data_IF_246287839855
#
_entry.id   IF_246287839855
#
_cell.length_a   1.000
_cell.length_b   1.000
_cell.length_c   1.000
_cell.angle_alpha   90.00
_cell.angle_beta   90.00
_cell.angle_gamma   90.00
#
_symmetry.space_group_name_H-M   'P 1'
#
loop_
_entity.id
_entity.type
_entity.pdbx_description
1 polymer ?
#
# COMPACT_ATOMS: atom_id res chain seq x y z
N UNK A 1 7.58 -6.94 24.13
CA UNK A 1 7.20 -7.40 22.58
C UNK A 1 6.66 -6.23 22.13
N UNK A 2 6.83 -5.62 20.88
CA UNK A 2 6.57 -4.50 20.13
C UNK A 2 4.91 -4.72 19.65
N UNK A 3 3.94 -4.19 20.23
CA UNK A 3 2.41 -4.68 19.82
C UNK A 3 2.61 -4.26 17.81
N UNK A 4 2.81 -4.76 17.16
CA UNK A 4 2.52 -3.84 15.72
C UNK A 4 1.53 -3.63 15.49
N UNK A 5 0.62 -2.20 15.30
CA UNK A 5 -0.09 -1.79 14.98
C UNK A 5 -0.95 -2.35 14.17
N UNK A 6 -2.25 -2.95 14.08
CA UNK A 6 -3.24 -3.36 12.83
C UNK A 6 -4.26 -2.44 12.91
N UNK A 7 -4.16 -2.56 11.06
CA UNK A 7 -5.03 -1.46 10.46
C UNK A 7 -6.47 -1.84 9.47
N UNK A 8 -7.11 -1.31 9.11
CA UNK A 8 -8.00 -1.69 8.29
C UNK A 8 -8.07 -0.86 6.96
N UNK A 9 -8.29 -1.41 5.69
CA UNK A 9 -8.94 -0.32 4.51
C UNK A 9 -10.07 0.03 4.51
N UNK A 10 -10.35 0.91 4.70
CA UNK A 10 -11.65 2.04 4.77
C UNK A 10 -11.76 2.13 3.17
N UNK A 11 -13.01 1.65 2.45
CA UNK A 11 -13.28 1.46 1.06
C UNK A 11 -13.81 2.83 1.28
N UNK A 12 -13.53 3.55 -0.38
CA UNK A 12 -14.03 4.50 -0.57
C UNK A 12 -15.53 4.94 -0.51
N UNK A 13 -15.88 4.94 0.37
CA UNK A 13 -17.35 6.19 0.88
C UNK A 13 -17.17 7.30 -0.08
N UNK A 14 -18.25 7.74 -0.40
CA UNK A 14 -18.35 9.04 -0.98
C UNK A 14 -17.73 10.35 -0.32
N UNK A 15 -16.90 11.21 -0.82
CA UNK A 15 -15.33 11.62 0.37
C UNK A 15 -16.26 13.35 0.52
N UNK A 16 -17.93 13.34 0.26
CA UNK A 16 -18.46 14.48 0.73
C UNK A 16 -19.76 14.16 2.30
N UNK A 17 -19.74 12.66 2.55
CA UNK A 17 -20.44 11.92 3.41
C UNK A 17 -19.70 10.93 4.16
N UNK A 18 -19.37 11.51 5.56
CA UNK A 18 -18.36 10.15 6.08
C UNK A 18 -20.02 8.87 6.03
N UNK A 19 -19.76 7.62 5.35
CA UNK A 19 -20.51 6.79 5.81
C UNK A 19 -19.86 6.19 7.26
N UNK A 20 -20.96 5.72 8.45
CA UNK A 20 -20.70 5.64 9.73
C UNK A 20 -19.44 6.23 10.15
N UNK A 21 -20.14 7.70 10.29
CA UNK A 21 -18.96 8.48 11.50
C UNK A 21 -17.56 8.78 10.89
N UNK A 22 -17.00 8.46 9.66
CA UNK A 22 -15.74 8.72 9.26
C UNK A 22 -14.21 7.48 9.73
N UNK A 23 -13.44 7.66 9.48
CA UNK A 23 -12.58 7.07 9.61
C UNK A 23 -11.75 6.64 10.88
N UNK A 24 -11.97 7.46 11.85
CA UNK A 24 -12.05 7.29 13.03
C UNK A 24 -13.09 6.55 14.16
N UNK A 25 -14.36 6.81 13.35
CA UNK A 25 -15.39 6.01 14.22
C UNK A 25 -15.07 4.26 13.60
N UNK A 26 -14.47 4.39 12.31
CA UNK A 26 -14.63 3.09 11.60
C UNK A 26 -13.68 2.39 12.53
N UNK A 27 -12.45 3.37 12.61
CA UNK A 27 -11.39 2.47 13.22
C UNK A 27 -11.82 1.74 14.69
N UNK A 28 -12.80 2.80 15.54
CA UNK A 28 -13.28 2.51 17.07
C UNK A 28 -14.43 0.89 16.81
N UNK A 29 -14.97 1.29 15.88
CA UNK A 29 -15.87 0.15 16.07
C UNK A 29 -15.27 -1.13 15.68
N UNK A 30 -14.09 -1.18 14.84
CA UNK A 30 -13.29 -2.05 14.11
C UNK A 30 -12.43 -2.91 15.42
N UNK A 31 -11.64 -1.88 16.69
CA UNK A 31 -11.00 -1.81 17.35
C UNK A 31 -9.44 -2.15 16.86
N UNK A 32 -9.35 -0.91 15.90
CA UNK A 32 -8.46 -1.10 15.02
C UNK A 32 -7.37 -0.17 15.00
N UNK A 33 -6.19 -0.02 15.20
CA UNK A 33 -4.83 0.98 15.86
C UNK A 33 -4.88 1.82 14.78
N UNK A 34 -5.22 1.37 12.95
CA UNK A 34 -4.85 2.19 12.22
C UNK A 34 -6.13 2.05 10.73
N UNK A 35 -5.99 3.13 9.91
CA UNK A 35 -7.08 3.28 9.04
C UNK A 35 -5.91 3.21 7.53
N UNK A 36 -6.45 2.74 6.45
CA UNK A 36 -5.74 3.32 5.28
C UNK A 36 -7.28 3.61 4.57
N UNK A 37 -6.70 4.96 4.02
CA UNK A 37 -8.13 5.34 3.50
C UNK A 37 -7.83 6.11 1.90
N UNK A 38 -8.91 6.61 0.89
CA UNK A 38 -8.40 6.67 -0.24
C UNK A 38 -9.05 8.25 0.14
N UNK A 39 -8.22 8.98 -0.69
CA UNK A 39 -8.27 10.80 -0.69
C UNK A 39 -9.10 11.18 -1.67
N UNK A 40 -9.52 10.26 -2.81
CA UNK A 40 -10.71 10.18 -3.99
C UNK A 40 -11.18 9.42 -4.14
N UNK A 41 -11.81 9.13 -5.26
CA UNK A 41 -12.15 8.09 -6.29
C UNK A 41 -11.43 7.00 -6.78
N UNK A 42 -11.08 5.72 -6.20
CA UNK A 42 -9.65 5.55 -6.54
C UNK A 42 -9.33 4.84 -8.23
N UNK A 43 -10.54 5.35 -8.83
CA UNK A 43 -10.45 4.77 -10.16
C UNK A 43 -10.64 6.67 -10.78
N UNK A 44 -10.20 7.62 -10.06
CA UNK A 44 -10.56 9.01 -10.55
C UNK A 44 -9.06 9.60 -10.97
N UNK A 45 -8.81 10.62 -11.58
CA UNK A 45 -7.88 11.41 -12.18
C UNK A 45 -7.80 12.87 -11.27
N UNK A 46 -9.09 12.82 -10.46
CA UNK A 46 -9.25 14.06 -9.64
C UNK A 46 -8.18 13.77 -8.63
N UNK A 47 -7.93 15.39 -8.17
CA UNK A 47 -7.45 16.02 -7.60
C UNK A 47 -7.80 15.93 -6.18
N UNK A 48 -6.94 15.55 -4.67
CA UNK A 48 -7.84 15.22 -3.83
C UNK A 48 -8.72 16.66 -3.20
N UNK A 49 -9.32 16.67 -2.66
CA UNK A 49 -9.81 18.27 -1.97
C UNK A 49 -9.68 18.02 -0.41
N UNK A 50 -9.26 19.59 0.25
CA UNK A 50 -8.94 19.26 1.61
C UNK A 50 -10.19 18.65 2.53
N UNK A 51 -10.04 17.99 3.33
CA UNK A 51 -10.63 16.70 3.87
C UNK A 51 -11.29 17.56 5.14
N UNK A 52 -12.34 17.42 5.53
CA UNK A 52 -13.43 18.14 6.23
C UNK A 52 -12.77 17.79 7.94
N UNK A 53 -12.49 16.56 7.99
CA UNK A 53 -12.26 15.96 9.34
C UNK A 53 -10.61 16.02 9.68
N UNK A 54 -9.61 16.67 8.92
CA UNK A 54 -8.10 16.53 8.72
C UNK A 54 -7.33 17.18 9.92
N UNK A 55 -8.30 17.89 10.70
CA UNK A 55 -7.76 18.12 12.18
C UNK A 55 -7.47 17.06 13.06
N UNK A 56 -9.10 16.80 13.00
CA UNK A 56 -9.40 15.23 13.97
C UNK A 56 -8.49 13.85 13.71
N UNK A 57 -8.13 13.95 12.32
CA UNK A 57 -7.23 13.10 11.84
C UNK A 57 -5.85 13.21 12.30
N UNK A 58 -5.44 14.42 12.22
CA UNK A 58 -3.83 14.52 12.42
C UNK A 58 -3.80 14.57 14.23
N UNK A 59 -4.95 15.06 14.86
CA UNK A 59 -4.95 14.98 16.54
C UNK A 59 -4.73 13.50 16.91
N UNK A 60 -5.31 12.51 16.51
CA UNK A 60 -5.82 11.23 16.88
C UNK A 60 -4.43 10.35 17.06
N UNK A 61 -4.61 9.27 18.42
CA UNK A 61 -3.63 8.24 17.96
C UNK A 61 -3.50 7.25 16.60
N UNK A 62 -4.65 7.21 16.29
CA UNK A 62 -5.10 6.19 15.43
C UNK A 62 -4.19 6.61 13.89
N UNK A 63 -3.46 5.67 13.64
CA UNK A 63 -2.60 5.99 12.58
C UNK A 63 -3.32 5.81 10.92
N UNK A 64 -2.87 6.69 10.24
CA UNK A 64 -3.56 6.79 9.18
C UNK A 64 -2.51 6.48 7.66
N UNK A 65 -2.73 5.94 6.92
CA UNK A 65 -2.12 5.62 5.53
C UNK A 65 -2.90 6.05 4.43
N UNK A 66 -2.43 6.34 3.55
CA UNK A 66 -3.06 7.15 2.40
C UNK A 66 -2.85 6.07 1.24
N UNK A 67 -3.70 5.55 0.80
CA UNK A 67 -3.26 4.83 -0.82
C UNK A 67 -3.72 5.37 -1.68
N UNK A 68 -2.76 5.77 -2.92
CA UNK A 68 -2.92 6.34 -3.99
C UNK A 68 -3.70 6.04 -4.85
N UNK A 69 -4.51 6.46 -6.26
CA UNK A 69 -5.65 6.13 -6.74
C UNK A 69 -5.07 4.68 -7.62
N UNK A 70 -5.68 4.16 -8.22
CA UNK A 70 -5.40 2.82 -9.35
C UNK A 70 -4.66 3.35 -10.25
N UNK A 71 -5.37 4.19 -10.83
CA UNK A 71 -4.77 4.92 -12.00
C UNK A 71 -3.81 5.21 -12.24
N UNK A 72 -2.83 5.56 -11.22
CA UNK A 72 -1.78 6.23 -11.37
C UNK A 72 -0.54 5.66 -11.42
N UNK A 73 -0.26 5.73 -12.51
CA UNK A 73 1.19 4.85 -13.60
C UNK A 73 2.31 6.32 -14.04
N UNK A 74 3.41 6.41 -13.09
CA UNK A 74 4.26 7.25 -13.28
C UNK A 74 5.72 6.52 -13.83
N UNK A 75 5.37 5.19 -13.83
CA UNK A 75 5.98 4.15 -14.80
C UNK A 75 6.33 4.52 -16.39
N UNK A 76 4.66 4.52 -16.62
CA UNK A 76 4.16 4.77 -17.90
C UNK A 76 4.91 5.42 -18.97
N UNK A 77 5.66 4.73 -19.98
CA UNK A 77 6.16 5.59 -21.51
C UNK A 77 5.32 6.07 -21.99
N UNK A 78 4.09 6.54 -21.42
CA UNK A 78 2.88 7.12 -22.65
C UNK A 78 3.22 8.28 -21.22
N UNK A 79 3.18 9.58 -22.12
CA UNK A 79 3.63 10.95 -21.45
C UNK A 79 2.50 11.72 -21.16
N UNK A 80 0.95 10.95 -21.88
CA UNK A 80 -0.08 11.70 -21.76
C UNK A 80 -0.51 11.02 -19.99
N UNK A 81 -0.18 9.79 -19.73
CA UNK A 81 -0.50 9.04 -18.36
C UNK A 81 0.29 9.68 -17.84
N UNK A 82 2.08 9.39 -17.77
CA UNK A 82 2.69 9.59 -16.95
C UNK A 82 2.81 10.91 -16.04
N UNK A 83 2.82 12.48 -17.07
CA UNK A 83 3.06 14.06 -17.01
C UNK A 83 1.41 14.20 -15.85
N UNK A 84 0.71 13.51 -16.10
CA UNK A 84 -0.58 13.88 -15.30
C UNK A 84 -0.60 13.34 -14.05
N UNK A 85 -0.16 11.88 -14.22
CA UNK A 85 0.14 11.21 -13.00
C UNK A 85 1.16 11.45 -11.88
N UNK A 86 2.37 12.18 -12.85
CA UNK A 86 3.61 12.66 -11.66
C UNK A 86 2.50 13.75 -10.42
N UNK A 87 2.41 14.62 -11.14
CA UNK A 87 1.30 16.18 -10.63
C UNK A 87 0.53 15.15 -9.98
N UNK A 88 -0.68 14.39 -10.50
CA UNK A 88 -1.43 14.13 -9.13
C UNK A 88 -0.76 13.19 -8.07
N UNK A 89 0.06 12.25 -8.16
CA UNK A 89 1.16 12.04 -7.27
C UNK A 89 1.43 12.78 -6.22
N UNK A 90 2.03 14.06 -6.55
CA UNK A 90 2.57 15.24 -5.69
C UNK A 90 1.29 15.90 -5.05
N UNK A 91 0.24 15.73 -6.21
CA UNK A 91 -0.87 16.45 -4.81
C UNK A 91 -1.66 15.65 -3.65
N UNK A 92 -1.63 14.51 -4.22
CA UNK A 92 -2.15 13.57 -2.82
C UNK A 92 -1.11 13.52 -2.15
N UNK A 93 0.11 13.28 -2.22
CA UNK A 93 1.16 13.02 -1.15
C UNK A 93 1.27 14.52 -0.56
N UNK A 94 0.89 15.54 -0.64
CA UNK A 94 0.42 16.92 0.25
C UNK A 94 -0.82 16.93 0.50
N UNK A 95 -2.09 16.18 0.49
CA UNK A 95 -2.82 16.37 0.72
C UNK A 95 -2.96 14.84 1.90
N UNK A 96 -2.36 13.97 2.16
CA UNK A 96 -2.03 12.62 2.53
C UNK A 96 -1.42 13.47 3.87
N UNK A 97 -0.21 14.52 3.60
CA UNK A 97 0.64 14.61 4.83
C UNK A 97 -0.27 15.70 5.79
N UNK A 98 -1.27 16.51 5.08
CA UNK A 98 -2.43 17.33 5.42
C UNK A 98 -3.08 16.79 6.85
N UNK A 99 -2.88 15.02 6.43
CA UNK A 99 -4.22 14.41 7.33
C UNK A 99 -3.26 13.66 8.49
N UNK A 100 -1.80 13.66 8.84
CA UNK A 100 -0.90 13.47 9.09
C UNK A 100 -0.72 11.82 8.74
N UNK A 101 -0.44 11.80 7.09
CA UNK A 101 -0.67 10.01 7.37
C UNK A 101 0.63 9.45 7.39
N UNK A 102 1.03 8.36 7.57
CA UNK A 102 2.07 7.82 8.46
C UNK A 102 3.23 7.75 6.54
N UNK A 103 2.34 7.39 5.98
CA UNK A 103 3.06 7.54 4.36
C UNK A 103 1.83 7.01 3.27
N UNK A 104 1.70 6.94 2.31
CA UNK A 104 1.47 7.26 0.78
C UNK A 104 1.78 6.03 -0.17
N UNK A 105 0.50 4.38 0.40
CA UNK A 105 0.94 3.84 -0.64
C UNK A 105 0.82 3.68 -2.02
N UNK A 106 1.54 3.69 -3.34
CA UNK A 106 1.15 3.77 -3.96
C UNK A 106 2.17 2.28 -5.25
N UNK A 107 1.11 1.83 -6.19
CA UNK A 107 1.99 0.56 -6.80
C UNK A 107 2.60 0.97 -7.95
N UNK A 108 3.83 0.16 -7.71
CA UNK A 108 4.95 0.44 -8.97
C UNK A 108 5.02 0.79 -10.08
N UNK A 109 3.21 0.56 -10.70
CA UNK A 109 2.77 0.64 -12.15
C UNK A 109 3.81 -0.57 -13.10
N UNK A 110 3.41 -0.12 -14.55
CA UNK A 110 4.09 -0.92 -15.36
C UNK A 110 4.12 -0.29 -17.04
N UNK A 111 5.22 -0.66 -17.78
CA UNK A 111 5.23 -0.57 -18.88
C UNK A 111 5.01 -1.45 -19.76
N UNK A 112 4.27 -0.83 -21.01
CA UNK A 112 3.82 -1.91 -22.16
C UNK A 112 4.66 -2.80 -22.39
N UNK A 113 3.92 -4.44 -22.36
CA UNK A 113 4.95 -5.38 -23.14
C UNK A 113 6.10 -5.30 -23.93
N UNK A 114 6.02 -4.27 -24.71
CA UNK A 114 6.83 -3.92 -26.06
C UNK A 114 7.82 -2.94 -25.86
N UNK A 115 7.64 -2.24 -24.43
CA UNK A 115 8.43 -1.43 -23.57
C UNK A 115 9.60 -2.11 -23.06
N UNK A 116 10.45 -1.51 -22.79
CA UNK A 116 12.15 -1.83 -21.92
C UNK A 116 11.72 -1.43 -20.55
N UNK A 117 11.70 -2.29 -19.78
CA UNK A 117 11.23 -1.94 -18.21
C UNK A 117 12.34 -0.95 -18.04
N UNK A 118 13.47 -1.08 -18.13
CA UNK A 118 14.76 0.29 -17.72
C UNK A 118 13.31 1.62 -17.89
N UNK A 119 12.82 1.89 -19.14
CA UNK A 119 12.32 3.42 -18.96
C UNK A 119 10.96 3.29 -17.89
N UNK A 120 10.77 2.56 -17.17
CA UNK A 120 9.59 2.66 -16.40
C UNK A 120 10.22 3.30 -15.20
N UNK A 121 11.55 1.99 -14.86
CA UNK A 121 12.19 2.65 -13.65
C UNK A 121 12.77 4.25 -13.81
N UNK A 122 13.58 4.18 -14.73
CA UNK A 122 14.23 5.95 -15.21
C UNK A 122 12.88 6.79 -15.01
N UNK A 123 11.41 6.24 -15.05
CA UNK A 123 11.01 7.19 -15.07
C UNK A 123 10.28 7.87 -13.46
N UNK A 124 10.43 6.53 -12.38
CA UNK A 124 10.42 6.83 -11.13
C UNK A 124 11.52 7.31 -10.83
N UNK A 125 12.48 7.39 -10.95
CA UNK A 125 13.52 8.23 -10.81
C UNK A 125 13.87 9.28 -11.62
N UNK A 126 13.43 9.80 -12.43
CA UNK A 126 13.23 11.24 -12.87
C UNK A 126 11.65 11.59 -11.87
N UNK A 127 10.96 10.96 -11.59
CA UNK A 127 9.58 11.67 -10.52
C UNK A 127 10.27 11.95 -9.28
N UNK A 128 10.92 10.65 -8.48
CA UNK A 128 11.84 11.61 -7.54
C UNK A 128 12.71 12.61 -7.35
N UNK A 129 13.44 12.36 -8.52
CA UNK A 129 14.33 13.57 -8.55
C UNK A 129 13.96 15.15 -9.10
N UNK A 130 12.96 14.85 -9.51
CA UNK A 130 12.06 16.67 -10.17
C UNK A 130 10.88 17.18 -8.86
N UNK A 131 10.78 15.77 -7.85
CA UNK A 131 10.54 16.38 -6.26
C UNK A 131 11.66 16.70 -5.63
N UNK A 132 12.74 16.14 -5.27
CA UNK A 132 13.67 16.56 -4.84
C UNK A 132 14.15 18.18 -5.16
N UNK A 133 13.74 18.64 -6.29
CA UNK A 133 14.17 20.16 -6.34
C UNK A 133 13.18 21.07 -5.61
N UNK A 134 11.72 20.77 -4.82
CA UNK A 134 11.27 21.23 -4.25
C UNK A 134 11.19 20.68 -2.89
N UNK A 135 12.41 20.13 -2.52
CA UNK A 135 12.18 19.69 -1.00
C UNK A 135 12.09 18.55 -0.89
N UNK A 136 11.72 17.28 -1.88
CA UNK A 136 11.14 16.24 -2.10
C UNK A 136 9.36 15.91 -1.71
N UNK A 137 9.22 14.69 -1.62
CA UNK A 137 7.63 14.92 -1.00
C UNK A 137 7.59 14.65 0.19
N UNK A 138 6.55 15.35 0.82
CA UNK A 138 6.54 16.13 2.14
C UNK A 138 5.88 14.44 3.33
N UNK A 139 6.15 13.04 3.04
CA UNK A 139 6.10 12.35 3.00
C UNK A 139 6.75 11.02 2.83
N UNK A 140 6.53 9.87 3.34
CA UNK A 140 7.32 8.66 2.10
C UNK A 140 5.95 8.47 1.22
N UNK A 141 6.83 7.56 0.33
CA UNK A 141 5.67 7.33 -0.44
C UNK A 141 6.27 5.33 -0.40
N UNK A 142 5.86 4.90 -0.18
CA UNK A 142 5.78 3.18 -0.07
C UNK A 142 5.19 2.63 -0.92
N UNK A 143 5.95 2.23 -1.82
CA UNK A 143 6.02 1.74 -3.30
C UNK A 143 5.10 0.09 -2.76
N UNK A 144 4.51 -0.42 -3.34
CA UNK A 144 3.54 -2.02 -3.67
C UNK A 144 4.36 -2.95 -4.36
N UNK A 145 4.37 -3.40 -3.93
CA UNK A 145 4.40 -5.34 -5.09
C UNK A 145 2.96 -5.24 -5.55
N UNK A 146 2.82 -5.93 -6.74
CA UNK A 146 1.48 -6.06 -7.78
C UNK A 146 1.68 -7.57 -8.17
N UNK A 147 0.43 -8.27 -8.27
CA UNK A 147 0.13 -9.90 -8.67
C UNK A 147 0.53 -9.77 -9.80
N UNK A 148 0.28 -9.05 -10.45
CA UNK A 148 0.06 -9.14 -12.21
C UNK A 148 0.54 -8.01 -13.27
N UNK A 149 0.47 -8.43 -14.33
CA UNK A 149 1.56 -7.44 -15.44
C UNK A 149 2.78 -7.62 -15.82
N UNK A 150 3.00 -8.06 -17.12
CA UNK A 150 4.19 -8.35 -17.28
C UNK A 150 5.49 -7.93 -17.45
N UNK A 151 5.02 -6.36 -17.31
CA UNK A 151 6.25 -5.27 -16.85
C UNK A 151 5.83 -4.22 -16.24
N UNK A 152 5.09 -5.18 -14.75
CA UNK A 152 5.24 -3.98 -13.53
C UNK A 152 6.55 -4.24 -12.97
N UNK A 153 6.87 -2.87 -12.54
CA UNK A 153 7.78 -2.45 -11.63
C UNK A 153 8.20 -2.73 -10.24
N UNK A 154 7.50 -3.14 -9.51
CA UNK A 154 7.56 -4.61 -8.81
C UNK A 154 6.58 -5.16 -8.53
N UNK A 155 6.76 -5.85 -9.48
CA UNK A 155 5.66 -7.79 -9.26
C UNK A 155 6.69 -8.55 -9.01
N UNK A 156 8.26 -8.67 -9.60
CA UNK A 156 8.86 -9.69 -9.06
C UNK A 156 10.14 -8.73 -8.25
N UNK A 157 11.40 -10.12 -7.57
CA UNK A 157 12.23 -9.20 -6.48
C UNK A 157 13.37 -8.81 -7.51
N UNK A 158 13.86 -9.49 -8.73
CA UNK A 158 14.38 -8.57 -9.63
C UNK A 158 14.06 -7.02 -10.32
N UNK A 159 12.70 -6.83 -10.01
CA UNK A 159 12.29 -5.90 -10.54
C UNK A 159 12.12 -5.05 -9.60
N UNK A 160 11.62 -5.29 -8.48
CA UNK A 160 12.10 -4.46 -7.33
C UNK A 160 13.47 -3.82 -6.74
N UNK A 161 14.66 -4.78 -6.81
CA UNK A 161 15.92 -4.45 -6.94
C UNK A 161 16.25 -3.48 -8.17
N UNK A 162 16.18 -3.20 -8.89
CA UNK A 162 16.23 -2.73 -10.18
C UNK A 162 15.70 -1.15 -10.04
N UNK A 163 13.99 -1.36 -9.46
CA UNK A 163 13.67 0.02 -8.91
C UNK A 163 14.70 0.58 -7.93
N UNK A 164 14.80 -0.22 -7.00
CA UNK A 164 15.37 0.79 -5.13
C UNK A 164 16.75 0.87 -5.76
N UNK A 165 17.30 0.74 -7.10
CA UNK A 165 18.75 1.25 -7.02
C UNK A 165 18.58 2.34 -7.70
N UNK A 166 17.35 2.71 -7.93
CA UNK A 166 16.86 3.89 -8.69
C UNK A 166 16.22 4.82 -8.05
N UNK A 167 15.44 4.57 -6.93
CA UNK A 167 14.74 5.34 -5.78
C UNK A 167 14.94 5.36 -4.40
N UNK A 168 15.79 4.23 -4.13
CA UNK A 168 15.79 3.68 -2.56
C UNK A 168 17.30 5.02 -1.90
N UNK A 169 17.99 5.93 -2.70
CA UNK A 169 18.61 7.09 -2.15
C UNK A 169 17.79 8.48 -1.85
N UNK A 170 16.23 8.33 -2.19
CA UNK A 170 15.53 9.51 -2.07
C UNK A 170 14.65 9.12 -0.76
N UNK A 171 15.05 7.72 -0.03
CA UNK A 171 13.56 7.69 0.86
C UNK A 171 12.26 7.00 0.82
N UNK A 172 12.28 6.08 -0.50
CA UNK A 172 11.31 5.67 -0.94
C UNK A 172 11.15 4.24 0.50
N UNK A 173 9.59 4.43 0.60
CA UNK A 173 9.58 3.07 1.53
C UNK A 173 9.01 1.82 0.88
N UNK A 174 8.36 0.76 1.63
CA UNK A 174 7.78 -0.39 0.84
C UNK A 174 6.95 -0.98 1.71
N UNK A 175 5.56 -1.73 1.00
CA UNK A 175 4.85 -2.35 1.34
C UNK A 175 5.04 -3.40 0.61
N UNK A 176 4.64 -4.48 1.43
CA UNK A 176 4.31 -5.73 1.27
C UNK A 176 3.30 -6.48 1.35
N UNK A 177 2.28 -6.47 0.22
CA UNK A 177 1.09 -6.99 0.04
C UNK A 177 1.46 -8.79 -0.20
N UNK A 178 0.58 -9.05 0.82
CA UNK A 178 0.75 -10.71 0.95
C UNK A 178 -0.04 -11.50 -0.28
N UNK A 179 -1.51 -11.37 -0.74
CA UNK A 179 -2.20 -11.70 -1.25
C UNK A 179 -1.04 -11.46 -2.78
N UNK A 180 -0.98 -10.12 -3.53
CA UNK A 180 0.11 -9.87 -4.59
C UNK A 180 1.26 -11.00 -4.62
N UNK A 181 1.85 -10.88 -3.48
CA UNK A 181 3.18 -11.48 -3.30
C UNK A 181 2.62 -13.62 -3.50
N UNK A 182 1.65 -14.06 -3.73
CA UNK A 182 1.40 -15.01 -3.67
C UNK A 182 0.87 -15.26 -5.10
N UNK A 183 0.06 -14.28 -5.30
CA UNK A 183 -0.59 -13.86 -6.95
C UNK A 183 0.79 -14.10 -7.54
N UNK A 184 2.00 -13.28 -7.56
CA UNK A 184 3.11 -12.89 -8.41
C UNK A 184 3.81 -14.45 -8.38
N UNK A 185 3.84 -15.53 -7.40
CA UNK A 185 4.30 -16.80 -7.11
C UNK A 185 5.57 -16.81 -5.95
N UNK A 186 5.66 -15.98 -5.30
CA UNK A 186 6.78 -15.50 -4.08
C UNK A 186 6.90 -16.76 -3.28
N UNK A 187 7.92 -17.25 -2.43
CA UNK A 187 7.97 -17.67 -1.68
C UNK A 187 7.55 -16.68 0.35
N UNK A 188 6.22 -16.65 0.60
CA UNK A 188 5.79 -15.69 1.39
C UNK A 188 6.50 -16.26 2.57
N UNK A 189 7.11 -17.60 3.20
CA UNK A 189 7.98 -17.84 4.23
C UNK A 189 9.67 -16.83 4.43
N UNK A 190 10.18 -16.71 3.18
CA UNK A 190 11.01 -15.92 2.97
C UNK A 190 10.81 -14.28 2.63
N UNK A 191 9.72 -13.99 1.95
CA UNK A 191 9.32 -12.52 1.65
C UNK A 191 10.10 -11.32 2.38
N UNK A 192 9.47 -11.38 3.53
CA UNK A 192 10.03 -10.16 4.01
C UNK A 192 11.75 -9.55 4.15
N UNK A 193 12.43 -11.44 4.57
CA UNK A 193 13.69 -10.96 4.58
C UNK A 193 14.42 -10.98 2.92
N UNK A 194 13.66 -11.38 2.05
CA UNK A 194 14.06 -10.88 0.62
C UNK A 194 13.53 -9.19 0.30
N UNK A 195 12.35 -8.69 0.43
CA UNK A 195 12.20 -7.68 0.29
C UNK A 195 13.46 -6.54 1.44
N UNK A 196 13.67 -7.08 2.75
CA UNK A 196 14.64 -6.34 3.63
C UNK A 196 16.24 -6.58 2.77
N UNK A 197 16.19 -7.31 2.29
CA UNK A 197 17.69 -7.72 1.71
C UNK A 197 17.41 -6.70 0.44
N UNK A 198 16.68 -6.37 -0.22
CA UNK A 198 17.09 -5.16 -1.39
C UNK A 198 16.42 -4.25 -1.06
N UNK A 199 15.51 -4.01 0.15
CA UNK A 199 15.21 -2.14 0.37
C UNK A 199 16.23 -1.46 1.50
N UNK A 200 16.25 -2.36 2.34
CA UNK A 200 17.32 -2.46 3.95
C UNK A 200 15.74 -1.76 4.84
N UNK A 201 14.37 -2.33 4.05
CA UNK A 201 13.44 -1.77 5.04
C UNK A 201 12.28 -2.29 4.46
N UNK A 202 10.91 -2.20 5.72
CA UNK A 202 10.04 -2.75 5.52
C UNK A 202 8.66 -1.99 6.15
N UNK A 203 8.17 -1.38 5.26
CA UNK A 203 7.52 -0.17 6.19
C UNK A 203 5.84 -0.24 6.70
N UNK A 204 5.75 -1.09 6.01
CA UNK A 204 4.17 -1.76 6.26
C UNK A 204 3.50 -3.23 5.15
N UNK A 205 2.54 -3.51 5.99
CA UNK A 205 2.18 -5.00 5.38
C UNK A 205 0.62 -4.90 4.77
N UNK A 206 0.46 -4.87 4.08
CA UNK A 206 -1.04 -5.50 3.44
C UNK A 206 -1.41 -6.97 3.51
N UNK A 207 -1.73 -7.45 4.72
CA UNK A 207 -1.75 -8.69 4.75
C UNK A 207 -3.37 -9.10 4.87
N UNK A 208 -3.14 -9.60 3.56
CA UNK A 208 -4.31 -10.20 2.56
C UNK A 208 -4.22 -11.91 2.10
N UNK A 209 -5.36 -12.66 2.46
CA UNK A 209 -5.24 -13.79 1.70
C UNK A 209 -5.78 -14.23 0.66
N UNK A 210 -5.66 -14.55 -0.55
CA UNK A 210 -6.04 -14.79 -1.49
C UNK A 210 -7.03 -15.85 -2.20
N UNK A 211 -7.58 -15.60 -3.19
CA UNK A 211 -9.11 -16.40 -3.58
C UNK A 211 -8.16 -17.50 -4.56
N UNK A 212 -6.97 -17.09 -5.43
CA UNK A 212 -6.43 -17.83 -6.23
C UNK A 212 -5.04 -18.48 -5.73
N UNK A 213 -4.50 -19.24 -6.40
CA UNK A 213 -3.57 -19.96 -5.82
C UNK A 213 -2.61 -19.53 -6.94
N UNK A 214 -1.48 -19.69 -5.70
CA UNK A 214 0.03 -19.15 -6.19
C UNK A 214 0.42 -19.09 -7.52
N UNK A 215 1.10 -17.97 -8.21
CA UNK A 215 1.44 -18.01 -9.53
C UNK A 215 0.09 -17.56 -10.16
N UNK A 216 -1.16 -17.32 -9.96
CA UNK A 216 -1.91 -16.96 -10.61
C UNK A 216 -2.18 -15.51 -11.15
N UNK A 217 -1.54 -14.27 -11.15
CA UNK A 217 -1.18 -12.67 -11.31
C UNK A 217 -2.66 -12.72 -11.13
N UNK A 218 -3.28 -13.19 -10.30
CA UNK A 218 -4.53 -12.23 -9.88
C UNK A 218 -4.79 -11.93 -8.68
N UNK A 219 -5.29 -10.51 -8.53
CA UNK A 219 -5.38 -9.68 -7.19
C UNK A 219 -6.65 -9.60 -6.76
N UNK A 220 -7.14 -10.72 -6.17
CA UNK A 220 -8.53 -10.82 -5.84
C UNK A 220 -8.27 -11.40 -4.20
N UNK A 221 -8.13 -10.95 -3.21
CA UNK A 221 -8.38 -10.64 -1.83
C UNK A 221 -9.54 -11.73 -0.82
N UNK A 222 -9.06 -12.41 -0.04
CA UNK A 222 -9.85 -13.12 0.45
C UNK A 222 -9.91 -13.61 1.68
N UNK A 223 -10.71 -13.22 2.75
CA UNK A 223 -10.22 -12.94 4.36
C UNK A 223 -8.92 -13.59 4.68
N UNK A 224 -8.64 -13.26 5.81
CA UNK A 224 -7.45 -14.59 6.34
C UNK A 224 -7.60 -15.80 6.65
N UNK A 225 -8.82 -16.38 6.85
CA UNK A 225 -9.04 -18.12 7.36
C UNK A 225 -9.72 -18.22 5.95
N UNK A 226 -9.97 -17.54 5.12
CA UNK A 226 -10.62 -18.26 3.81
C UNK A 226 -10.32 -17.93 2.72
N UNK A 227 -8.86 -18.43 2.67
CA UNK A 227 -8.59 -18.38 1.12
C UNK A 227 -7.29 -19.64 0.92
N UNK A 228 -6.66 -18.94 -0.55
CA UNK A 228 -5.93 -20.56 -0.68
C UNK A 228 -4.33 -19.78 0.09
N UNK A 229 -4.12 -18.75 0.83
CA UNK A 229 -2.91 -19.14 1.49
C UNK A 229 -3.03 -19.36 2.75
N UNK A 230 -2.46 -20.66 3.55
CA UNK A 230 -2.54 -20.73 4.80
C UNK A 230 -2.12 -19.81 5.92
N UNK A 231 -3.31 -19.58 6.62
CA UNK A 231 -3.89 -19.09 7.54
C UNK A 231 -2.11 -18.43 8.20
N UNK A 232 -1.74 -19.87 8.89
CA UNK A 232 0.01 -19.60 9.43
C UNK A 232 0.85 -19.05 9.06
N UNK A 233 0.46 -19.05 7.32
CA UNK A 233 1.74 -18.44 6.78
C UNK A 233 2.33 -17.31 6.95
N UNK A 234 0.48 -16.54 6.70
CA UNK A 234 -0.07 -15.20 6.82
C UNK A 234 0.56 -14.42 8.06
N UNK A 235 0.24 -15.38 9.40
CA UNK A 235 0.84 -15.24 10.52
C UNK A 235 2.20 -14.88 11.06
N UNK A 236 2.73 -15.48 10.07
CA UNK A 236 4.55 -15.79 10.30
C UNK A 236 5.13 -14.58 9.71
N UNK A 237 4.42 -14.12 8.39
CA UNK A 237 4.85 -12.81 7.56
C UNK A 237 4.35 -11.93 8.52
N UNK A 238 2.94 -12.02 9.34
CA UNK A 238 3.05 -10.54 10.23
C UNK A 238 4.00 -10.59 11.78
N UNK A 239 4.11 -11.35 12.22
CA UNK A 239 5.90 -12.11 13.05
C UNK A 239 6.68 -11.40 13.17
N UNK A 240 6.85 -11.38 11.37
CA UNK A 240 8.45 -11.30 11.18
C UNK A 240 8.69 -10.09 10.26
N UNK A 241 7.42 -9.11 10.32
CA UNK A 241 7.45 -7.73 9.46
C UNK A 241 8.16 -6.87 10.12
N UNK A 242 7.65 -6.68 11.68
CA UNK A 242 7.84 -5.74 12.48
C UNK A 242 7.81 -4.28 12.15
N UNK A 243 6.41 -3.79 11.55
CA UNK A 243 6.18 -3.15 11.07
C UNK A 243 4.09 -3.23 11.46
N UNK A 244 4.09 -1.84 10.81
CA UNK A 244 2.23 -1.79 10.98
C UNK A 244 1.31 -2.86 9.94
N UNK A 245 0.80 -2.94 10.21
CA UNK A 245 0.18 -4.27 9.25
C UNK A 245 -1.69 -3.74 8.96
N UNK A 246 -1.84 -3.87 7.72
CA UNK A 246 -3.31 -3.26 7.15
C UNK A 246 -3.90 -4.22 6.35
N UNK A 247 -5.23 -4.49 6.73
CA UNK A 247 -5.98 -5.35 6.37
C UNK A 247 -6.83 -4.93 5.30
N UNK A 248 -6.96 -5.52 4.10
CA UNK A 248 -7.59 -5.20 2.58
C UNK A 248 -8.65 -6.44 2.37
N UNK A 249 -8.99 -7.44 3.42
CA UNK A 249 -9.88 -8.11 3.37
C UNK A 249 -11.27 -8.09 2.97
N UNK A 250 -12.00 -8.29 1.83
CA UNK A 250 -13.52 -8.52 1.99
C UNK A 250 -14.46 -8.71 3.58
N UNK A 251 -15.20 -7.55 3.77
CA UNK A 251 -15.72 -8.30 4.96
C UNK A 251 -16.73 -6.65 5.48
N UNK A 252 -17.35 -7.04 6.58
CA UNK A 252 -17.82 -5.81 7.29
C UNK A 252 -16.94 -5.29 8.41
N UNK A 253 -17.62 -4.22 9.12
CA UNK A 253 -16.89 -4.40 10.43
C UNK A 253 -16.70 -5.13 11.54
N UNK A 254 -17.62 -6.17 11.18
CA UNK A 254 -17.53 -7.54 12.62
C UNK A 254 -16.60 -8.53 12.00
N UNK A 255 -16.49 -8.65 10.65
CA UNK A 255 -15.38 -9.54 9.99
C UNK A 255 -13.93 -9.18 10.64
N UNK A 256 -13.94 -7.99 10.02
CA UNK A 256 -12.80 -6.78 10.43
C UNK A 256 -11.84 -7.10 11.95
N UNK A 257 -13.01 -6.75 12.69
CA UNK A 257 -12.90 -6.94 14.09
C UNK A 257 -12.44 -8.15 14.46
N UNK A 258 -12.83 -9.72 13.87
CA UNK A 258 -12.58 -10.55 13.88
C UNK A 258 -10.93 -10.95 13.69
N UNK A 259 -10.84 -10.25 12.48
CA UNK A 259 -9.38 -10.67 11.95
C UNK A 259 -8.52 -9.47 12.72
N UNK A 260 -9.15 -8.70 13.34
CA UNK A 260 -7.64 -8.00 14.02
C UNK A 260 -7.41 -8.63 15.45
N UNK A 261 -8.63 -9.50 16.02
CA UNK A 261 -8.53 -10.01 16.99
C UNK A 261 -7.89 -11.05 17.14
N UNK A 262 -8.15 -12.12 15.94
CA UNK A 262 -6.79 -13.46 15.53
C UNK A 262 -5.52 -12.81 15.27
N UNK A 263 -5.52 -11.56 14.66
CA UNK A 263 -3.80 -11.07 14.44
C UNK A 263 -3.16 -10.83 16.05
N UNK A 264 -4.10 -10.15 16.82
CA UNK A 264 -3.80 -9.85 18.79
C UNK A 264 -3.46 -10.63 18.94
N UNK A 265 -4.26 -11.80 19.10
CA UNK A 265 -3.75 -13.03 19.96
C UNK A 265 -2.34 -13.30 19.32
N UNK A 266 -2.22 -13.65 18.04
CA UNK A 266 -1.35 -14.15 17.26
C UNK A 266 -0.20 -13.55 17.68
N UNK A 267 0.08 -12.15 17.56
CA UNK A 267 1.08 -11.48 17.81
C UNK A 267 1.41 -11.22 19.70
N UNK A 268 0.84 -11.96 20.26
CA UNK A 268 1.20 -11.62 21.66
C UNK A 268 0.52 -10.54 22.73
N UNK A 269 -0.58 -9.93 21.77
CA UNK A 269 -1.00 -8.14 22.40
C UNK A 269 -2.17 -8.92 23.43
#
# INVERSE_FOLDING_TARGET
>A
MTVHPIGVHIGAGPTDEPAHGGPLARAAEMDADGVQIFLTDPQSYKAPRPRPDADDLLASDVIVVVHAPYMLNVASTNNRIRVPGRKLLAQHAHAAAAVGALGMVVHGGHVLAEDDPAVGVDNWRKTFTYQAKDGGFPLPLFIENTAGGGNAMARDLDAIARLWDAIGEFGAGFVLDTCHAWAAGWNLGTAVDDIRAITGRLDLVHLNNSRDPAGSSRDRHAPLTDGEIPTELLLDVARAADCPVVLETPGDAAAHAGEIALLRDALGG
#
